data_IF_902253405112
#
_entry.id   IF_902253405112
#
_cell.length_a   1.000
_cell.length_b   1.000
_cell.length_c   1.000
_cell.angle_alpha   90.00
_cell.angle_beta   90.00
_cell.angle_gamma   90.00
#
_symmetry.space_group_name_H-M   'P 1'
#
loop_
_entity.id
_entity.type
_entity.pdbx_description
1 polymer ?
#
# COMPACT_ATOMS: atom_id res chain seq x y z
N UNK A 1 10.18 6.30 -4.68
CA UNK A 1 8.08 6.74 -4.80
C UNK A 1 7.58 7.42 -3.39
N UNK A 2 7.00 8.19 -3.25
CA UNK A 2 6.88 8.76 -1.77
C UNK A 2 5.36 8.63 -1.30
N UNK A 3 4.59 8.24 -0.67
CA UNK A 3 3.33 7.57 -0.28
C UNK A 3 3.15 8.06 0.98
N UNK A 4 1.76 8.46 1.14
CA UNK A 4 1.18 8.73 2.83
C UNK A 4 0.11 8.18 2.79
N UNK A 5 0.20 7.42 3.87
CA UNK A 5 -0.98 6.03 4.32
C UNK A 5 -1.85 7.06 5.49
N UNK A 6 -3.22 6.88 5.01
CA UNK A 6 -3.76 7.81 5.87
C UNK A 6 -5.31 7.28 6.09
N UNK A 7 -5.61 7.58 7.39
CA UNK A 7 -6.87 7.35 7.94
C UNK A 7 -7.36 8.66 8.53
N UNK A 8 -8.67 8.75 8.77
CA UNK A 8 -9.64 9.75 9.65
C UNK A 8 -10.62 9.22 10.25
N UNK A 9 -10.69 9.72 11.53
CA UNK A 9 -12.35 9.94 12.29
C UNK A 9 -12.90 10.64 11.79
N UNK A 10 -14.18 10.58 12.27
CA UNK A 10 -15.73 11.66 11.81
C UNK A 10 -16.78 11.00 12.49
N UNK A 11 -17.33 12.47 12.44
CA UNK A 11 -18.65 12.49 13.39
C UNK A 11 -19.82 11.52 12.66
N UNK A 12 -19.56 10.66 11.92
CA UNK A 12 -20.46 9.71 11.09
C UNK A 12 -19.94 9.77 9.78
N UNK A 13 -21.38 9.61 8.81
CA UNK A 13 -20.80 8.65 7.42
C UNK A 13 -21.08 9.52 6.34
N UNK A 14 -21.48 11.05 6.68
CA UNK A 14 -21.86 11.47 5.22
C UNK A 14 -21.49 13.07 5.64
N UNK A 15 -20.26 13.58 4.93
CA UNK A 15 -20.36 15.32 4.99
C UNK A 15 -21.14 15.79 4.61
N UNK A 16 -22.30 15.71 3.30
CA UNK A 16 -22.92 16.35 2.74
C UNK A 16 -24.30 17.09 3.74
N UNK A 17 -24.33 15.56 4.88
CA UNK A 17 -26.11 15.77 6.21
C UNK A 17 -25.04 16.77 7.04
N UNK A 18 -23.52 16.84 6.84
CA UNK A 18 -23.11 17.42 8.21
C UNK A 18 -22.14 16.92 8.68
N UNK A 19 -21.66 15.85 8.48
CA UNK A 19 -20.67 15.07 9.12
C UNK A 19 -19.03 15.78 8.91
N UNK A 20 -18.07 15.62 10.10
CA UNK A 20 -16.74 16.70 9.96
C UNK A 20 -16.08 15.32 10.12
N UNK A 21 -14.54 15.58 9.83
CA UNK A 21 -13.58 15.40 10.61
C UNK A 21 -12.78 15.74 11.39
N UNK A 22 -13.07 14.95 12.98
CA UNK A 22 -12.12 14.91 14.03
C UNK A 22 -11.57 14.98 14.37
N UNK A 23 -10.43 13.50 13.44
CA UNK A 23 -8.79 12.95 13.64
C UNK A 23 -8.67 13.20 12.22
N UNK A 24 -6.91 13.31 11.93
CA UNK A 24 -6.10 12.99 10.54
C UNK A 24 -4.59 12.42 11.67
N UNK A 25 -4.63 10.83 10.48
CA UNK A 25 -3.82 10.62 10.71
C UNK A 25 -2.92 10.24 9.64
N UNK A 26 -1.34 10.44 9.63
CA UNK A 26 -0.67 9.79 8.45
C UNK A 26 0.71 9.49 8.47
N UNK A 27 1.29 8.96 7.93
CA UNK A 27 2.41 8.44 7.80
C UNK A 27 3.17 8.20 6.75
N UNK A 28 4.62 8.81 6.33
CA UNK A 28 4.89 8.97 5.41
C UNK A 28 5.77 7.70 5.00
N UNK A 29 5.53 6.59 3.97
CA UNK A 29 6.54 5.92 3.31
C UNK A 29 7.37 6.60 2.04
N UNK A 30 8.58 6.39 1.76
CA UNK A 30 9.35 6.34 0.84
C UNK A 30 9.87 5.13 0.33
N UNK A 31 9.69 4.46 -1.21
CA UNK A 31 9.97 3.67 -1.49
C UNK A 31 8.82 2.34 -0.51
N UNK A 32 8.17 1.99 -0.13
CA UNK A 32 7.29 1.67 1.16
C UNK A 32 7.69 1.73 2.43
N UNK A 33 8.69 2.11 2.95
CA UNK A 33 9.51 1.95 3.58
C UNK A 33 9.12 3.29 4.71
N UNK A 34 8.76 3.07 5.87
CA UNK A 34 8.22 4.02 6.75
C UNK A 34 9.49 5.28 6.66
N UNK A 35 9.80 6.49 6.87
CA UNK A 35 10.26 7.24 7.29
C UNK A 35 10.99 8.06 8.33
N UNK A 36 9.26 7.50 9.61
CA UNK A 36 9.54 8.15 10.87
C UNK A 36 8.47 9.67 10.31
N UNK A 37 8.32 10.17 9.20
CA UNK A 37 7.16 10.99 9.39
C UNK A 37 6.18 11.12 9.60
N UNK A 38 5.37 11.49 10.34
CA UNK A 38 3.79 11.47 10.58
C UNK A 38 3.06 13.04 10.82
N UNK A 39 1.66 12.81 10.24
CA UNK A 39 0.85 14.26 10.71
C UNK A 39 -0.39 13.76 11.20
N UNK A 40 -0.49 14.45 12.69
CA UNK A 40 -1.57 14.02 13.54
C UNK A 40 -2.14 14.78 13.86
N UNK A 41 -3.67 15.15 13.93
CA UNK A 41 -4.04 16.50 13.81
C UNK A 41 -5.46 15.84 14.29
N UNK A 42 -6.49 16.57 15.83
CA UNK A 42 -7.46 16.42 16.20
C UNK A 42 -7.41 17.91 15.50
N UNK A 43 -9.42 17.85 15.12
CA UNK A 43 -9.77 19.07 14.76
C UNK A 43 -11.24 19.02 15.49
N UNK A 44 -11.72 20.47 16.11
CA UNK A 44 -12.92 20.69 16.06
C UNK A 44 -14.08 20.80 15.01
N UNK A 45 -14.89 19.62 15.43
CA UNK A 45 -16.09 19.65 14.25
C UNK A 45 -17.20 20.86 14.16
N UNK A 46 -16.83 21.62 15.05
CA UNK A 46 -18.30 22.44 15.33
C UNK A 46 -19.77 21.94 15.05
N UNK A 47 -19.46 20.80 15.63
CA UNK A 47 -20.77 19.88 16.26
C UNK A 47 -20.67 19.37 17.19
N UNK A 48 -22.23 18.75 17.77
CA UNK A 48 -21.61 17.40 18.60
C UNK A 48 -21.26 16.41 18.84
N UNK A 49 -20.72 15.69 19.18
CA UNK A 49 -20.64 14.31 18.53
C UNK A 49 -21.71 13.23 18.99
N UNK A 50 -21.60 12.59 17.90
CA UNK A 50 -23.15 11.54 17.82
C UNK A 50 -22.45 10.42 18.90
N UNK A 51 -23.29 9.41 19.57
CA UNK A 51 -23.07 8.81 20.55
C UNK A 51 -22.30 7.60 20.08
N UNK A 52 -22.77 7.25 18.70
CA UNK A 52 -22.23 6.20 17.75
C UNK A 52 -21.01 5.84 17.44
N UNK A 53 -20.52 7.41 17.36
CA UNK A 53 -19.09 7.44 16.54
C UNK A 53 -18.25 7.93 17.65
N UNK A 54 -18.87 8.49 18.88
CA UNK A 54 -17.98 8.17 20.18
C UNK A 54 -17.94 6.74 20.57
N UNK A 55 -18.43 5.84 20.45
CA UNK A 55 -18.11 4.80 21.09
C UNK A 55 -17.18 4.04 20.10
N UNK A 56 -16.87 4.46 18.47
CA UNK A 56 -15.81 3.96 17.90
C UNK A 56 -14.55 4.59 18.22
N UNK A 57 -14.31 5.74 18.44
CA UNK A 57 -13.08 6.84 18.76
C UNK A 57 -12.77 7.41 19.80
N UNK A 58 -13.83 7.17 20.30
CA UNK A 58 -13.65 8.04 21.80
C UNK A 58 -13.15 10.16 21.51
N UNK A 59 -13.48 10.43 20.80
CA UNK A 59 -13.27 11.71 21.15
C UNK A 59 -14.64 11.99 21.18
N UNK A 60 -14.79 12.97 22.40
CA UNK A 60 -15.79 13.45 23.11
C UNK A 60 -15.45 15.09 22.65
N UNK A 61 -16.69 15.62 22.86
CA UNK A 61 -16.94 17.44 22.67
C UNK A 61 -16.16 18.18 23.12
N UNK A 62 -15.56 17.79 24.93
CA UNK A 62 -14.93 18.59 25.80
C UNK A 62 -13.67 17.99 25.48
N UNK A 63 -13.44 17.26 24.81
CA UNK A 63 -11.77 16.86 23.93
C UNK A 63 -11.66 18.07 22.85
N UNK A 64 -12.48 17.58 21.94
CA UNK A 64 -12.57 18.50 20.59
C UNK A 64 -12.91 19.78 20.34
N UNK A 65 -13.25 20.17 22.01
CA UNK A 65 -13.44 22.00 21.73
C UNK A 65 -12.55 22.93 21.57
N UNK A 66 -11.35 22.46 22.62
CA UNK A 66 -10.42 23.36 22.35
C UNK A 66 -9.34 22.63 21.25
N UNK A 67 -9.70 22.29 20.23
CA UNK A 67 -8.85 21.61 18.83
C UNK A 67 -9.43 22.77 17.87
N UNK A 68 -8.33 22.78 17.11
CA UNK A 68 -8.40 24.12 15.54
C UNK A 68 -8.79 23.37 14.94
N UNK A 69 -9.62 24.32 14.33
CA UNK A 69 -10.97 23.66 13.65
C UNK A 69 -9.91 23.59 11.59
N UNK A 70 -10.89 22.69 10.86
CA UNK A 70 -9.88 22.30 9.79
C UNK A 70 -9.40 23.13 8.81
N UNK A 71 -10.06 24.56 8.72
CA UNK A 71 -9.89 25.87 7.78
C UNK A 71 -8.22 25.90 8.74
N UNK A 72 -8.04 25.90 9.95
CA UNK A 72 -7.21 26.36 10.35
C UNK A 72 -5.81 25.75 9.95
N UNK A 73 -5.78 24.02 9.67
CA UNK A 73 -4.85 23.61 9.49
C UNK A 73 -4.92 22.82 8.25
N UNK A 74 -5.67 22.87 7.62
CA UNK A 74 -5.64 23.07 5.78
C UNK A 74 -4.34 22.94 5.04
N UNK A 75 -3.55 24.32 4.87
CA UNK A 75 -2.53 24.08 4.53
C UNK A 75 -1.35 23.33 5.07
N UNK A 76 -1.20 23.09 6.68
CA UNK A 76 0.05 22.35 6.98
C UNK A 76 -0.44 20.98 6.27
N UNK A 77 -1.65 20.48 6.28
CA UNK A 77 -1.94 19.20 5.84
C UNK A 77 -1.50 18.66 4.63
N UNK A 78 -2.08 20.00 4.04
CA UNK A 78 -2.07 20.15 2.13
C UNK A 78 -0.51 19.79 1.88
N UNK A 79 0.20 20.53 2.79
CA UNK A 79 1.82 20.60 2.89
C UNK A 79 2.55 19.34 2.97
N UNK A 80 1.91 18.61 3.99
CA UNK A 80 2.29 17.16 4.22
C UNK A 80 1.96 16.29 3.27
N UNK A 81 1.02 15.99 2.88
CA UNK A 81 0.92 15.31 1.63
C UNK A 81 1.32 15.62 0.65
N UNK A 82 1.63 16.56 -0.13
CA UNK A 82 2.17 17.55 -1.34
C UNK A 82 2.13 16.61 -2.98
N UNK A 83 2.19 15.87 -3.60
CA UNK A 83 1.80 15.91 -4.41
C UNK A 83 1.74 13.73 -4.30
N UNK A 84 2.09 13.57 -2.99
CA UNK A 84 2.22 12.18 -2.63
C UNK A 84 0.59 11.40 -3.15
N UNK A 85 0.73 10.07 -3.56
CA UNK A 85 -0.44 8.95 -3.32
C UNK A 85 -0.83 8.62 -1.92
N UNK A 86 -1.47 9.04 -1.84
CA UNK A 86 -2.53 8.39 -0.40
C UNK A 86 -2.71 6.71 -0.45
N UNK A 87 -2.90 6.40 0.91
CA UNK A 87 -2.65 4.48 1.15
C UNK A 87 -4.12 4.73 1.49
N UNK A 88 -5.06 3.88 1.78
CA UNK A 88 -6.22 4.74 2.80
C UNK A 88 -6.86 3.20 2.50
N UNK A 89 -7.83 2.70 3.52
CA UNK A 89 -8.38 1.39 3.70
C UNK A 89 -10.08 1.79 3.56
N UNK A 90 -10.29 1.34 2.39
CA UNK A 90 -12.08 1.85 2.29
C UNK A 90 -12.05 3.80 1.65
N UNK A 91 -10.71 4.16 0.75
CA UNK A 91 -10.45 5.05 0.59
C UNK A 91 -11.76 6.13 -0.17
N UNK A 92 -12.89 5.57 -0.57
CA UNK A 92 -13.93 6.49 -0.80
C UNK A 92 -14.25 7.43 -0.06
N UNK A 93 -14.51 6.42 1.23
CA UNK A 93 -14.91 7.42 2.31
C UNK A 93 -14.05 8.57 2.62
N UNK A 94 -12.75 8.42 2.86
CA UNK A 94 -11.38 9.32 3.70
C UNK A 94 -11.77 10.32 2.44
N UNK A 95 -11.78 9.95 1.20
CA UNK A 95 -11.53 11.06 0.16
C UNK A 95 -12.55 11.87 0.07
N UNK A 96 -14.00 11.24 0.22
CA UNK A 96 -15.03 12.14 0.23
C UNK A 96 -15.20 12.71 0.87
N UNK A 97 -14.77 13.01 2.72
CA UNK A 97 -14.52 13.79 3.67
C UNK A 97 -13.59 14.37 3.68
N UNK A 98 -12.42 14.57 2.97
CA UNK A 98 -11.34 15.09 2.88
C UNK A 98 -12.04 16.51 1.93
N UNK A 99 -12.58 16.05 0.73
CA UNK A 99 -13.04 16.94 -0.69
C UNK A 99 -13.70 17.33 0.51
N UNK A 100 -14.69 17.19 1.27
CA UNK A 100 -16.08 18.17 1.28
C UNK A 100 -15.42 19.07 2.53
N UNK A 101 -14.08 19.05 3.36
CA UNK A 101 -13.69 19.58 4.22
C UNK A 101 -12.68 20.72 3.46
N UNK A 102 -12.35 20.41 2.04
CA UNK A 102 -11.10 21.33 1.62
C UNK A 102 -11.84 22.05 0.65
N UNK A 103 -13.62 21.56 0.03
CA UNK A 103 -14.46 22.65 -0.30
C UNK A 103 -14.54 23.52 0.53
N UNK A 104 -15.27 23.46 1.82
CA UNK A 104 -15.56 24.14 2.98
C UNK A 104 -14.29 25.14 3.33
N UNK A 105 -13.30 24.56 3.11
CA UNK A 105 -12.42 25.56 3.44
C UNK A 105 -11.46 26.71 2.31
N UNK A 106 -12.94 26.17 0.76
CA UNK A 106 -11.86 26.90 -0.10
C UNK A 106 -10.54 26.24 -0.81
N UNK A 107 -10.21 25.53 -0.69
CA UNK A 107 -9.07 24.64 -1.54
C UNK A 107 -9.46 23.80 -2.47
N UNK A 108 -8.50 23.55 -3.21
CA UNK A 108 -9.08 22.97 -4.43
C UNK A 108 -9.03 20.98 -3.90
N UNK A 109 -10.06 20.41 -4.49
CA UNK A 109 -10.16 19.18 -4.05
C UNK A 109 -9.11 18.16 -4.36
N UNK A 110 -8.98 17.33 -4.05
CA UNK A 110 -7.80 16.02 -4.71
C UNK A 110 -8.49 15.66 -5.68
N UNK A 111 -6.96 15.48 -6.31
CA UNK A 111 -7.43 14.60 -7.46
C UNK A 111 -8.07 12.80 -7.73
N UNK A 112 -8.77 12.87 -8.53
CA UNK A 112 -9.62 11.76 -8.37
C UNK A 112 -8.95 10.25 -8.30
N UNK A 113 -7.73 10.31 -8.52
CA UNK A 113 -6.24 9.37 -8.82
C UNK A 113 -6.09 9.03 -7.62
N UNK A 114 -6.07 10.40 -6.86
CA UNK A 114 -4.90 10.64 -5.46
C UNK A 114 -4.95 9.26 -4.78
N UNK A 115 -5.80 8.21 -4.36
CA UNK A 115 -5.43 7.46 -3.73
C UNK A 115 -5.37 5.75 -4.20
N UNK A 116 -4.53 5.15 -3.05
CA UNK A 116 -5.08 3.58 -3.68
C UNK A 116 -5.78 3.05 -2.12
N UNK A 117 -6.55 2.36 -2.72
CA UNK A 117 -7.65 1.93 -2.09
C UNK A 117 -6.77 0.64 -1.81
N UNK A 118 -6.46 0.54 -0.51
CA UNK A 118 -6.12 -1.21 0.37
C UNK A 118 -7.48 -1.77 0.43
N UNK A 119 -8.55 -1.78 0.53
CA UNK A 119 -9.74 -2.31 0.48
C UNK A 119 -9.81 -3.00 -0.44
N UNK A 120 -9.79 -1.83 -1.89
CA UNK A 120 -9.61 -2.93 -3.22
C UNK A 120 -8.90 -3.79 -3.45
N UNK A 121 -7.62 -3.46 -3.21
CA UNK A 121 -6.51 -4.56 -2.88
C UNK A 121 -6.58 -6.16 -2.45
N UNK A 122 -6.98 -5.79 -1.57
CA UNK A 122 -7.35 -7.03 -0.36
C UNK A 122 -8.52 -8.05 -1.13
N UNK A 123 -9.46 -7.16 -1.54
CA UNK A 123 -10.39 -8.14 -2.55
C UNK A 123 -10.33 -8.66 -3.32
N UNK A 124 -9.29 -8.04 -4.30
CA UNK A 124 -9.08 -8.59 -5.47
C UNK A 124 -8.05 -9.97 -5.07
N UNK A 125 -7.06 -9.43 -4.19
CA UNK A 125 -6.15 -10.49 -3.45
C UNK A 125 -7.02 -11.83 -2.87
N UNK A 126 -8.43 -11.75 -1.93
CA UNK A 126 -8.44 -12.62 -1.00
C UNK A 126 -9.84 -13.13 -1.54
N UNK A 127 -10.33 -13.31 -2.42
CA UNK A 127 -11.56 -13.36 -2.50
C UNK A 127 -12.32 -13.88 -1.97
N UNK A 128 -13.78 -13.20 -1.27
CA UNK A 128 -14.76 -13.48 -0.72
C UNK A 128 -14.10 -13.90 0.71
N UNK A 129 -12.92 -13.43 1.28
CA UNK A 129 -12.56 -13.21 2.50
C UNK A 129 -12.60 -12.02 3.43
N UNK A 130 -12.87 -12.26 5.10
CA UNK A 130 -12.76 -10.79 5.12
C UNK A 130 -11.61 -9.62 5.43
N UNK A 131 -11.94 -8.84 4.88
CA UNK A 131 -11.15 -7.34 4.32
C UNK A 131 -10.96 -6.24 5.23
N UNK A 132 -11.57 -7.05 6.08
CA UNK A 132 -11.13 -5.08 7.03
C UNK A 132 -10.07 -4.83 7.74
N UNK A 133 -9.64 -4.17 8.55
CA UNK A 133 -8.51 -3.74 8.95
C UNK A 133 -7.76 -5.24 9.81
N UNK A 134 -8.90 -5.22 10.76
CA UNK A 134 -8.03 -5.76 11.76
C UNK A 134 -8.43 -7.64 11.42
N UNK A 135 -9.26 -7.89 10.33
CA UNK A 135 -9.00 -9.58 9.47
C UNK A 135 -7.91 -9.32 8.76
N UNK A 136 -7.09 -8.62 8.19
CA UNK A 136 -5.91 -8.19 7.83
C UNK A 136 -4.80 -8.40 8.84
N UNK A 137 -4.72 -7.80 9.49
CA UNK A 137 -3.83 -7.93 10.82
C UNK A 137 -3.57 -9.48 11.00
N UNK A 138 -5.25 -9.86 11.33
CA UNK A 138 -5.00 -11.71 12.27
C UNK A 138 -4.46 -12.14 10.71
N UNK A 139 -4.56 -11.89 9.42
CA UNK A 139 -3.94 -12.62 8.36
C UNK A 139 -2.73 -12.80 8.04
N UNK A 140 -2.64 -11.65 8.09
CA UNK A 140 -0.49 -11.31 7.92
C UNK A 140 0.15 -11.39 9.48
N UNK A 141 -0.50 -11.35 10.45
CA UNK A 141 0.18 -11.45 11.95
C UNK A 141 0.60 -10.36 12.00
N UNK A 142 0.11 -9.48 11.92
CA UNK A 142 0.90 -8.22 12.58
C UNK A 142 0.06 -7.76 14.03
N UNK A 143 0.60 -7.20 14.47
CA UNK A 143 0.03 -7.01 16.01
C UNK A 143 -0.87 -5.55 16.00
N UNK A 144 -2.07 -6.09 16.32
CA UNK A 144 -2.89 -4.74 16.44
C UNK A 144 -3.58 -4.94 17.90
N UNK A 145 -2.61 -5.15 19.20
CA UNK A 145 -3.14 -5.59 19.95
C UNK A 145 -3.22 -4.02 21.26
N UNK A 146 -2.55 -3.04 20.47
CA UNK A 146 -2.70 -1.42 21.31
C UNK A 146 -3.90 -1.16 20.81
N UNK A 147 -4.53 -1.43 19.76
CA UNK A 147 -5.96 -0.74 18.72
C UNK A 147 -7.53 -1.05 20.03
N UNK A 148 -7.01 -0.43 21.09
CA UNK A 148 -8.94 -0.50 21.70
C UNK A 148 -9.59 0.00 20.92
N UNK A 149 -9.24 1.41 20.54
CA UNK A 149 -10.61 2.23 19.96
C UNK A 149 -9.84 2.79 18.95
N UNK A 150 -10.14 3.31 17.62
CA UNK A 150 -10.07 3.56 16.30
C UNK A 150 -9.27 5.15 16.79
N UNK A 151 -8.27 4.94 16.48
CA UNK A 151 -7.40 6.42 16.67
C UNK A 151 -6.80 6.23 15.00
N UNK A 152 -6.65 7.30 14.11
CA UNK A 152 -6.15 7.82 12.89
C UNK A 152 -5.07 7.30 12.86
N UNK A 153 -3.98 7.74 13.40
CA UNK A 153 -2.95 7.52 13.31
C UNK A 153 -2.22 5.98 13.80
N UNK A 154 -2.84 5.47 14.91
CA UNK A 154 -2.20 4.73 15.33
C UNK A 154 -2.62 3.25 13.63
N UNK A 155 -4.02 3.56 13.48
CA UNK A 155 -4.42 2.89 12.40
C UNK A 155 -4.28 3.36 10.78
N UNK A 156 -3.15 4.24 10.95
CA UNK A 156 -2.17 4.71 9.74
C UNK A 156 -1.07 3.51 9.63
N UNK A 157 -0.50 3.80 11.40
CA UNK A 157 0.72 2.90 11.10
C UNK A 157 0.45 1.74 11.04
N UNK A 158 -0.71 0.93 11.65
CA UNK A 158 -1.09 -0.18 11.16
C UNK A 158 -1.18 -0.96 9.81
N UNK A 159 -1.85 0.45 9.59
CA UNK A 159 -2.36 0.59 7.71
C UNK A 159 -0.84 0.20 7.08
N UNK A 160 0.06 0.58 7.60
CA UNK A 160 1.42 1.13 6.69
C UNK A 160 1.68 -0.49 6.24
N UNK A 161 1.97 -1.09 7.78
CA UNK A 161 2.59 -2.74 7.71
C UNK A 161 1.35 -3.84 6.92
N UNK A 162 0.25 -3.42 6.90
CA UNK A 162 -0.93 -4.48 5.75
C UNK A 162 -0.62 -3.65 4.49
N UNK A 163 -0.46 -2.72 4.31
CA UNK A 163 -0.14 -2.17 2.93
C UNK A 163 1.35 -3.22 2.35
N UNK A 164 2.50 -2.77 2.77
CA UNK A 164 3.49 -3.47 2.72
C UNK A 164 3.26 -5.31 2.35
N UNK A 165 2.93 -5.94 2.85
CA UNK A 165 2.20 -7.14 2.76
C UNK A 165 1.04 -7.54 1.77
N UNK A 166 0.17 -6.51 1.70
CA UNK A 166 -0.70 -6.58 0.44
C UNK A 166 0.04 -6.26 -0.94
N UNK A 167 1.28 -5.30 -0.98
CA UNK A 167 1.52 -5.55 -2.12
C UNK A 167 3.02 -6.41 -2.63
N UNK A 168 3.06 -7.31 -1.48
CA UNK A 168 4.46 -8.46 -1.79
C UNK A 168 5.01 -8.86 -0.71
N UNK A 169 4.79 -7.71 0.20
CA UNK A 169 5.71 -7.87 1.90
C UNK A 169 7.37 -7.25 1.32
N UNK A 170 8.50 -7.53 1.74
CA UNK A 170 9.87 -7.24 2.09
C UNK A 170 10.58 -7.12 0.77
N UNK A 171 9.89 -8.65 0.21
CA UNK A 171 10.71 -9.31 -1.39
C UNK A 171 9.57 -8.71 -2.87
N UNK A 172 10.40 -7.69 -3.88
CA UNK A 172 9.72 -7.18 -3.96
C UNK A 172 9.46 -8.86 -5.52
N UNK A 173 8.32 -8.62 -6.08
CA UNK A 173 7.31 -9.73 -6.67
C UNK A 173 8.83 -9.86 -8.04
N UNK A 174 9.44 -10.57 -7.71
CA UNK A 174 10.14 -11.06 -9.12
C UNK A 174 9.20 -11.44 -10.31
N UNK A 175 8.80 -10.27 -10.72
CA UNK A 175 8.17 -10.70 -11.89
C UNK A 175 8.30 -11.00 -12.97
N UNK A 176 8.90 -12.59 -13.49
CA UNK A 176 9.31 -12.62 -14.72
C UNK A 176 8.36 -12.84 -15.62
N UNK A 177 8.74 -11.66 -16.29
CA UNK A 177 7.91 -11.23 -17.44
C UNK A 177 8.18 -12.29 -18.93
N UNK A 178 7.31 -13.29 -19.42
CA UNK A 178 8.18 -14.14 -20.20
C UNK A 178 8.20 -13.78 -21.48
N UNK A 179 9.54 -13.42 -22.19
CA UNK A 179 10.12 -12.91 -23.24
C UNK A 179 9.13 -12.76 -24.28
N UNK A 180 8.20 -11.85 -24.90
CA UNK A 180 7.22 -12.40 -25.79
C UNK A 180 5.74 -11.74 -25.26
N UNK A 181 5.62 -10.63 -24.54
CA UNK A 181 4.37 -10.12 -24.21
C UNK A 181 4.76 -8.47 -24.27
N UNK A 182 4.46 -8.16 -25.71
CA UNK A 182 4.83 -6.42 -25.96
C UNK A 182 3.39 -5.93 -25.68
N UNK A 183 3.77 -4.70 -24.45
CA UNK A 183 2.88 -4.34 -23.95
C UNK A 183 3.22 -3.09 -24.98
N UNK A 184 1.94 -3.18 -25.48
CA UNK A 184 1.50 -1.91 -26.70
C UNK A 184 2.12 -0.48 -25.85
N UNK A 185 2.82 0.30 -25.78
CA UNK A 185 3.03 1.58 -26.25
C UNK A 185 4.34 2.29 -26.79
N UNK A 186 4.43 2.73 -28.02
CA UNK A 186 5.36 3.51 -28.77
C UNK A 186 6.91 2.63 -29.12
N UNK A 187 6.20 2.09 -30.08
CA UNK A 187 7.64 1.24 -30.93
C UNK A 187 7.95 2.30 -32.05
N UNK A 188 8.85 2.65 -31.50
CA UNK A 188 9.94 3.81 -32.17
C UNK A 188 11.08 3.30 -32.12
N UNK A 189 11.63 2.10 -33.03
CA UNK A 189 12.58 1.61 -33.63
C UNK A 189 13.82 0.93 -32.43
N UNK A 190 13.35 -0.11 -31.92
CA UNK A 190 13.92 -1.09 -31.20
C UNK A 190 14.75 -2.14 -32.41
N UNK A 191 15.67 -2.02 -33.28
CA UNK A 191 16.02 -3.01 -34.09
C UNK A 191 16.13 -4.97 -33.16
N UNK A 192 15.26 -5.58 -33.61
CA UNK A 192 15.51 -6.64 -33.78
C UNK A 192 16.93 -6.96 -32.70
N UNK A 193 16.82 -6.61 -31.71
CA UNK A 193 18.21 -6.85 -30.76
C UNK A 193 18.29 -8.80 -30.67
N UNK A 194 19.41 -9.17 -30.86
CA UNK A 194 19.73 -10.61 -30.71
C UNK A 194 20.98 -10.68 -29.99
N UNK A 195 21.50 -11.38 -29.35
CA UNK A 195 22.31 -11.62 -28.67
C UNK A 195 23.25 -12.19 -30.04
N UNK A 196 25.17 -11.22 -30.29
CA UNK A 196 25.94 -12.21 -31.32
C UNK A 196 25.98 -13.07 -30.28
N UNK A 197 26.66 -14.50 -31.11
CA UNK A 197 27.23 -15.17 -30.80
C UNK A 197 28.58 -14.81 -30.39
N UNK A 198 28.93 -15.33 -29.27
CA UNK A 198 30.90 -15.04 -29.11
C UNK A 198 31.28 -15.70 -30.31
N UNK A 199 32.24 -15.20 -30.53
CA UNK A 199 33.60 -14.92 -31.61
C UNK A 199 34.20 -16.79 -30.99
N UNK A 200 34.33 -16.56 -29.56
CA UNK A 200 35.38 -18.22 -29.11
C UNK A 200 34.42 -17.95 -27.77
N UNK A 201 34.56 -19.54 -27.84
CA UNK A 201 33.43 -20.50 -26.70
C UNK A 201 34.02 -19.82 -25.70
N UNK A 202 33.22 -19.86 -24.30
CA UNK A 202 33.75 -20.19 -23.06
C UNK A 202 34.13 -21.70 -22.83
N UNK A 203 35.22 -21.79 -21.87
CA UNK A 203 36.30 -22.72 -21.30
C UNK A 203 35.20 -23.65 -20.78
N UNK A 204 35.16 -24.81 -20.82
CA UNK A 204 34.35 -25.30 -19.58
C UNK A 204 34.84 -25.38 -18.11
N UNK A 205 34.02 -25.18 -17.62
CA UNK A 205 34.38 -24.58 -16.14
C UNK A 205 34.12 -26.20 -14.81
N UNK A 206 34.10 -26.93 -15.58
CA UNK A 206 33.43 -28.40 -15.41
C UNK A 206 35.00 -29.24 -15.64
N UNK A 207 35.41 -29.80 -14.12
CA UNK A 207 36.77 -30.45 -13.88
C UNK A 207 36.47 -31.80 -14.65
N UNK A 208 37.75 -32.43 -14.93
CA UNK A 208 37.55 -33.97 -15.63
C UNK A 208 37.26 -34.73 -14.54
N UNK A 209 37.63 -34.31 -12.62
CA UNK A 209 36.81 -35.20 -11.88
C UNK A 209 35.05 -35.09 -11.91
N UNK A 210 34.39 -34.08 -12.07
CA UNK A 210 33.39 -33.77 -12.32
C UNK A 210 32.83 -34.39 -13.31
N UNK A 211 33.36 -34.15 -14.54
CA UNK A 211 32.90 -35.14 -16.01
C UNK A 211 33.05 -36.59 -15.54
N UNK A 212 33.81 -37.32 -15.04
CA UNK A 212 34.12 -38.40 -14.62
C UNK A 212 32.67 -38.95 -13.55
N UNK A 213 32.66 -37.99 -12.53
CA UNK A 213 31.65 -38.29 -12.01
C UNK A 213 30.01 -38.36 -12.47
N UNK A 214 30.05 -37.20 -13.06
CA UNK A 214 28.68 -36.78 -13.95
C UNK A 214 28.43 -38.36 -15.15
N UNK A 215 29.67 -38.46 -15.66
CA UNK A 215 29.11 -40.19 -16.10
C UNK A 215 29.09 -41.46 -16.10
N UNK A 216 29.67 -41.47 -14.82
CA UNK A 216 29.41 -42.23 -13.61
C UNK A 216 28.24 -42.44 -13.00
N UNK A 217 27.19 -41.21 -12.75
CA UNK A 217 26.17 -41.41 -12.53
C UNK A 217 25.17 -41.25 -13.81
N UNK A 218 25.25 -41.03 -14.71
CA UNK A 218 24.44 -41.26 -16.12
C UNK A 218 24.66 -42.49 -16.15
N UNK A 219 25.56 -43.57 -16.19
CA UNK A 219 25.58 -44.59 -16.58
C UNK A 219 24.48 -45.79 -15.95
N UNK A 220 24.90 -45.39 -14.01
CA UNK A 220 23.67 -46.06 -13.23
C UNK A 220 22.41 -45.70 -13.37
N UNK A 221 22.01 -45.01 -14.01
CA UNK A 221 20.41 -44.41 -14.55
C UNK A 221 20.23 -45.21 -15.40
N UNK A 222 20.76 -45.75 -16.37
CA UNK A 222 20.86 -46.44 -17.58
C UNK A 222 19.60 -45.92 -18.44
N UNK A 223 19.07 -46.39 -18.95
CA UNK A 223 17.96 -46.50 -20.54
C UNK A 223 17.05 -45.49 -19.66
N UNK A 224 16.70 -44.95 -18.60
CA UNK A 224 16.26 -43.60 -18.14
C UNK A 224 16.74 -42.61 -17.82
N UNK A 225 18.14 -42.26 -17.99
CA UNK A 225 19.14 -41.06 -18.49
C UNK A 225 18.75 -40.56 -19.71
N UNK A 226 18.17 -39.03 -19.20
CA UNK A 226 17.97 -38.22 -20.31
C UNK A 226 18.75 -37.85 -21.37
N UNK A 227 19.85 -37.67 -20.42
CA UNK A 227 21.46 -37.27 -21.54
C UNK A 227 21.70 -37.99 -22.37
N UNK A 228 21.56 -39.58 -22.36
CA UNK A 228 21.60 -40.29 -23.70
C UNK A 228 20.71 -40.69 -24.35
N UNK A 229 19.06 -40.00 -24.47
CA UNK A 229 18.57 -39.80 -25.71
C UNK A 229 18.74 -38.55 -26.68
N UNK A 230 19.38 -38.82 -27.08
CA UNK A 230 20.00 -37.40 -27.95
C UNK A 230 19.30 -37.59 -29.35
#
# INVERSE_FOLDING_TARGET
>A
MREIVLDTETTGFEPETGDRIVEIGAVELYNHVPTGKTYHQYINPERSMPNEAFEVHGLGDDFLRDKPLFAQIVDDFLEFIGDAKLVIHNAAFDVKFLNAELRWSKRPQLPRDCAIDTLEIARRKFPGSPASLDALCRRFGIDNSSRTLXGALLDSEILADVYLELIGGKQPDLVLTPAGQKSGADSASAGDWRPQRRAVALPSRLSEEEKAAHAAFVEKLGANALWTRG
#
